data_IF_916807877484
#
_entry.id   IF_916807877484
#
_cell.length_a   1.000
_cell.length_b   1.000
_cell.length_c   1.000
_cell.angle_alpha   90.00
_cell.angle_beta   90.00
_cell.angle_gamma   90.00
#
_symmetry.space_group_name_H-M   'P 1'
#
loop_
_entity.id
_entity.type
_entity.pdbx_description
1 polymer ?
#
# COMPACT_ATOMS: atom_id res chain seq x y z
N UNK A 1 1.83 0.54 11.81
CA UNK A 1 1.33 1.59 11.88
C UNK A 1 0.15 2.31 10.94
N UNK A 2 -0.62 3.24 11.29
CA UNK A 2 -1.17 3.83 10.92
C UNK A 2 -0.38 5.31 10.18
N UNK A 3 0.19 5.35 8.86
CA UNK A 3 0.95 6.56 8.77
C UNK A 3 0.19 7.80 8.67
N UNK A 4 0.41 8.89 8.99
CA UNK A 4 -0.99 9.96 8.85
C UNK A 4 -0.25 10.75 7.63
N UNK A 5 -0.95 11.51 7.51
CA UNK A 5 -0.83 12.22 5.69
C UNK A 5 0.37 12.78 4.99
N UNK A 6 0.96 12.55 3.94
CA UNK A 6 2.04 12.68 3.17
C UNK A 6 1.76 14.01 2.87
N UNK A 7 3.41 14.65 3.35
CA UNK A 7 3.41 16.51 2.88
C UNK A 7 3.73 15.96 1.31
N UNK A 8 4.71 15.07 1.12
CA UNK A 8 4.82 15.23 -0.16
C UNK A 8 3.74 14.55 -1.26
N UNK A 9 2.85 13.85 -0.74
CA UNK A 9 1.61 13.63 -1.64
C UNK A 9 0.78 14.86 -1.74
N UNK A 10 0.76 15.61 -0.78
CA UNK A 10 -0.05 16.87 -0.78
C UNK A 10 0.67 17.87 -1.86
N UNK A 11 1.65 18.10 -1.71
CA UNK A 11 2.70 18.55 -2.31
C UNK A 11 2.87 18.14 -4.18
N UNK A 12 2.35 16.93 -4.51
CA UNK A 12 1.87 16.54 -5.63
C UNK A 12 0.37 16.74 -6.32
N UNK A 13 -0.08 17.22 -5.60
CA UNK A 13 -1.56 17.74 -5.84
C UNK A 13 -2.71 16.06 -5.16
N UNK A 14 -2.00 15.43 -4.57
CA UNK A 14 -2.83 14.20 -4.18
C UNK A 14 -4.03 14.62 -2.48
N UNK A 15 -5.15 14.58 -2.92
CA UNK A 15 -5.38 14.90 -0.97
C UNK A 15 -4.71 14.12 -0.04
N UNK A 16 -6.23 14.05 0.81
CA UNK A 16 -5.58 13.94 2.15
C UNK A 16 -5.72 11.99 2.04
N UNK A 17 -5.75 11.65 0.82
CA UNK A 17 -6.42 10.33 0.43
C UNK A 17 -5.42 9.48 1.79
N UNK A 18 -5.84 8.91 2.80
CA UNK A 18 -5.91 7.71 3.54
C UNK A 18 -5.49 6.59 2.45
N UNK A 19 -4.16 5.78 2.21
CA UNK A 19 -4.46 4.77 1.70
C UNK A 19 -2.99 4.40 0.91
N UNK A 20 -2.14 5.44 0.53
CA UNK A 20 -1.09 5.11 -0.18
C UNK A 20 -0.06 3.93 0.86
N UNK A 21 0.62 3.59 -0.16
CA UNK A 21 1.61 2.66 0.62
C UNK A 21 3.19 2.10 0.03
N UNK A 22 4.09 3.23 0.86
CA UNK A 22 5.18 3.10 0.16
C UNK A 22 6.20 1.23 0.66
N UNK A 23 6.55 1.16 -0.78
CA UNK A 23 7.81 -0.14 -0.34
C UNK A 23 9.10 0.54 -0.59
N UNK A 24 10.04 -0.37 0.47
CA UNK A 24 11.29 0.29 -0.34
C UNK A 24 12.04 -1.40 -0.42
N UNK A 25 12.96 -1.03 -1.58
CA UNK A 25 13.65 -2.14 -1.57
C UNK A 25 15.05 -2.01 -1.79
N UNK A 26 16.06 -3.39 -1.50
CA UNK A 26 17.36 -2.86 -1.64
C UNK A 26 18.24 -4.13 -2.01
N UNK A 27 19.34 -4.08 -1.96
CA UNK A 27 20.04 -5.18 -3.27
C UNK A 27 20.33 -6.44 -2.85
N UNK A 28 19.19 -7.05 -1.62
CA UNK A 28 19.07 -8.42 -1.51
C UNK A 28 17.84 -8.45 -1.58
N UNK A 29 16.98 -7.68 -2.12
CA UNK A 29 15.51 -8.09 -2.68
C UNK A 29 15.02 -8.48 -4.04
N UNK A 30 15.12 -10.02 -4.16
CA UNK A 30 14.61 -10.76 -5.59
C UNK A 30 13.34 -10.73 -6.09
N UNK A 31 13.41 -11.67 -6.85
CA UNK A 31 12.31 -11.94 -7.96
C UNK A 31 10.98 -12.71 -6.41
N UNK A 32 11.36 -13.66 -6.05
CA UNK A 32 11.16 -14.28 -5.10
C UNK A 32 10.23 -13.22 -3.52
N UNK A 33 11.15 -11.93 -3.09
CA UNK A 33 10.82 -11.36 -2.21
C UNK A 33 8.66 -10.75 -2.74
N UNK A 34 9.50 -10.08 -3.75
CA UNK A 34 8.73 -9.49 -4.61
C UNK A 34 7.29 -10.05 -4.94
N UNK A 35 7.25 -11.46 -5.40
CA UNK A 35 6.52 -12.52 -5.97
C UNK A 35 5.16 -12.68 -4.04
N UNK A 36 6.10 -12.69 -2.99
CA UNK A 36 5.58 -12.95 -1.83
C UNK A 36 4.94 -11.82 -1.34
N UNK A 37 5.70 -10.54 -1.87
CA UNK A 37 4.70 -9.18 -1.42
C UNK A 37 3.55 -9.14 -2.14
N UNK A 38 3.60 -9.12 -3.74
CA UNK A 38 2.86 -9.33 -4.74
C UNK A 38 1.11 -10.20 -4.10
N UNK A 39 1.50 -11.38 -3.96
CA UNK A 39 0.89 -12.12 -3.49
C UNK A 39 -0.35 -11.73 -1.98
N UNK A 40 0.71 -11.19 -1.32
CA UNK A 40 -0.07 -10.87 0.25
C UNK A 40 -0.47 -9.39 0.65
N UNK A 41 0.11 -8.84 -1.20
CA UNK A 41 -0.67 -7.34 -0.83
C UNK A 41 -2.40 -7.87 -1.32
N UNK A 42 -2.39 -8.22 -2.68
CA UNK A 42 -3.17 -8.57 -3.26
C UNK A 42 -4.83 -9.40 -2.23
N UNK A 43 -3.96 -10.18 -1.41
CA UNK A 43 -4.97 -10.83 -0.08
C UNK A 43 -5.26 -9.78 0.24
N UNK A 44 -4.55 -8.97 0.85
CA UNK A 44 -5.05 -7.35 1.76
C UNK A 44 -5.92 -6.82 1.16
N UNK A 45 -5.96 -6.59 0.07
CA UNK A 45 -6.49 -5.66 -0.69
C UNK A 45 -7.93 -5.73 -1.19
N UNK A 46 -8.24 -7.59 -1.36
CA UNK A 46 -9.26 -8.20 -1.41
C UNK A 46 -10.13 -8.38 -0.21
N UNK A 47 -9.52 -8.52 0.67
CA UNK A 47 -10.24 -8.11 2.30
C UNK A 47 -11.06 -6.80 2.58
N UNK A 48 -10.55 -6.03 2.13
CA UNK A 48 -10.69 -4.55 2.45
C UNK A 48 -12.28 -4.01 1.68
N UNK A 49 -11.52 -4.26 0.19
CA UNK A 49 -12.63 -4.12 -0.58
C UNK A 49 -13.94 -4.95 -0.08
N UNK A 50 -14.21 -6.31 0.34
CA UNK A 50 -15.28 -6.62 0.75
C UNK A 50 -16.03 -6.10 1.99
N UNK A 51 -14.75 -5.55 2.85
CA UNK A 51 -15.50 -4.92 4.10
C UNK A 51 -16.01 -3.51 3.75
N UNK A 52 -16.17 -2.75 2.88
CA UNK A 52 -16.51 -1.54 1.91
C UNK A 52 -17.66 -1.50 1.21
N UNK A 53 -17.52 -2.70 1.02
CA UNK A 53 -19.20 -3.40 0.21
C UNK A 53 -20.21 -3.67 1.25
N UNK A 54 -19.88 -4.12 2.18
CA UNK A 54 -20.90 -4.44 3.36
C UNK A 54 -20.83 -3.15 4.67
N UNK A 55 -20.82 -2.40 4.27
CA UNK A 55 -20.89 -0.97 4.94
C UNK A 55 -21.68 0.01 4.21
#
# INVERSE_FOLDING_TARGET
GKVGPSHVLKAMGHGDSLGALRVSIGRATGAKEIEAFRAALAGIVARRAGKEEAA
#
